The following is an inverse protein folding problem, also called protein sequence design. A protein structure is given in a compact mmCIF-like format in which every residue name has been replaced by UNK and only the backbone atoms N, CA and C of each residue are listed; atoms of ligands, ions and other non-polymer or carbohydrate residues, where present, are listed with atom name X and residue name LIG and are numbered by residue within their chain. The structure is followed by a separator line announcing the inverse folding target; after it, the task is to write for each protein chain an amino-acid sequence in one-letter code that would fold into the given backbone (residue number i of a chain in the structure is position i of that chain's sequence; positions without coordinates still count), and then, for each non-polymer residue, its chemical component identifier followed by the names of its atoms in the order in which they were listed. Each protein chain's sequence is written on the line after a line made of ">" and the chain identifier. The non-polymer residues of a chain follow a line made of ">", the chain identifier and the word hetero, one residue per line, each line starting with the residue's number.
data_IF_759910009204
#
_entry.id   IF_759910009204
#
_cell.length_a   1.000
_cell.length_b   1.000
_cell.length_c   1.000
_cell.angle_alpha   90.00
_cell.angle_beta   90.00
_cell.angle_gamma   90.00
#
_symmetry.space_group_name_H-M   'P 1'
#
loop_
_entity.id
_entity.type
_entity.pdbx_description
1 polymer ?
#
# COMPACT_ATOMS: atom_id res chain seq x y z
N UNK A 1 -8.10 19.07 14.78
CA UNK A 1 -8.54 19.09 16.43
C UNK A 1 -9.27 17.38 16.24
N UNK A 2 -10.40 17.51 15.57
CA UNK A 2 -11.20 16.12 16.11
C UNK A 2 -10.52 14.61 15.74
N UNK A 3 -10.00 14.52 14.43
CA UNK A 3 -9.95 13.63 13.88
C UNK A 3 -7.74 13.14 13.93
N UNK A 4 -7.56 14.24 14.46
CA UNK A 4 -5.78 13.70 15.35
C UNK A 4 -6.05 13.50 16.72
N UNK A 5 -7.33 13.75 17.32
CA UNK A 5 -7.66 13.10 18.47
C UNK A 5 -8.28 11.97 18.50
N UNK A 6 -8.97 11.55 17.36
CA UNK A 6 -9.64 10.13 16.96
C UNK A 6 -8.24 9.09 16.80
N UNK A 7 -7.81 10.02 15.77
CA UNK A 7 -6.37 9.09 15.57
C UNK A 7 -5.20 8.21 16.53
N UNK A 8 -4.83 9.56 17.23
CA UNK A 8 -4.02 9.46 18.70
C UNK A 8 -4.66 8.91 19.71
N UNK A 9 -6.32 8.60 19.85
CA UNK A 9 -6.93 7.61 20.82
C UNK A 9 -6.69 6.03 20.30
N UNK A 10 -6.89 5.99 18.90
CA UNK A 10 -6.50 4.81 18.56
C UNK A 10 -4.96 4.33 18.52
N UNK A 11 -4.17 5.12 18.65
CA UNK A 11 -2.77 5.12 18.71
C UNK A 11 -2.34 4.61 20.56
N UNK A 12 -3.15 5.59 20.85
CA UNK A 12 -2.71 5.19 22.53
C UNK A 12 -3.56 3.48 23.23
N UNK A 13 -4.28 3.10 22.53
CA UNK A 13 -5.60 2.17 22.78
C UNK A 13 -4.98 1.01 22.85
N UNK A 14 -4.44 0.74 21.50
CA UNK A 14 -4.06 -0.43 21.04
C UNK A 14 -2.06 -0.82 20.41
N UNK A 15 -1.78 -1.88 21.25
CA UNK A 15 -0.76 -2.44 20.49
C UNK A 15 -0.45 -3.20 19.52
N UNK A 16 -0.16 -2.80 18.35
CA UNK A 16 -0.06 -4.21 17.17
C UNK A 16 0.20 -5.39 17.30
N UNK A 17 -0.13 -6.31 16.57
CA UNK A 17 1.15 -7.70 16.39
C UNK A 17 2.24 -7.07 14.99
N UNK A 18 2.31 -8.31 14.89
CA UNK A 18 3.78 -8.54 13.99
C UNK A 18 3.35 -8.32 12.86
N UNK A 19 2.44 -7.95 12.03
CA UNK A 19 2.27 -7.82 10.58
C UNK A 19 1.06 -6.75 10.52
N UNK A 20 1.06 -5.31 9.44
CA UNK A 20 0.58 -4.23 9.42
C UNK A 20 0.13 -4.11 7.96
N UNK A 21 -0.94 -3.97 7.78
CA UNK A 21 -1.70 -3.65 6.12
C UNK A 21 -1.66 -2.11 5.87
N UNK A 22 -1.53 -1.30 4.79
CA UNK A 22 -1.48 -0.18 4.26
C UNK A 22 -2.44 -0.72 3.23
N UNK A 23 -3.37 0.33 3.13
CA UNK A 23 -4.75 0.57 2.01
C UNK A 23 -5.88 1.71 2.04
N UNK A 24 -6.41 1.71 1.20
CA UNK A 24 -7.47 2.73 1.06
C UNK A 24 -8.94 2.64 1.30
N UNK A 25 -9.45 3.37 2.24
CA UNK A 25 -11.20 2.99 2.17
C UNK A 25 -11.54 4.41 1.72
N UNK A 26 -12.76 4.28 0.66
CA UNK A 26 -13.43 4.66 0.06
C UNK A 26 -14.90 5.18 1.29
N UNK A 27 -14.92 5.93 1.80
CA UNK A 27 -16.25 6.82 3.25
C UNK A 27 -16.99 7.10 1.44
N UNK A 28 -18.54 6.40 1.52
CA UNK A 28 -19.09 6.58 0.48
C UNK A 28 -19.58 8.10 0.67
N UNK A 29 -19.51 9.17 -0.14
CA UNK A 29 -20.49 10.38 0.15
C UNK A 29 -20.66 11.34 -1.65
N UNK A 30 -21.97 11.78 -1.65
CA UNK A 30 -22.18 11.86 -2.65
C UNK A 30 -22.38 13.27 -2.78
N UNK A 31 -22.74 14.13 -1.94
CA UNK A 31 -23.12 15.62 -1.30
C UNK A 31 -21.47 16.55 -1.89
N UNK A 32 -21.86 18.09 -2.15
CA UNK A 32 -21.28 18.85 -2.37
C UNK A 32 -20.03 18.66 -1.34
N UNK A 33 -18.37 17.82 -1.23
CA UNK A 33 -17.68 17.91 -0.76
C UNK A 33 -15.99 18.60 -1.68
N UNK A 34 -15.28 19.37 -1.34
CA UNK A 34 -14.22 20.23 -1.84
C UNK A 34 -13.14 18.78 -2.09
N UNK A 35 -12.86 17.88 -1.20
CA UNK A 35 -12.06 16.72 -1.13
C UNK A 35 -12.54 15.11 -1.59
N UNK A 36 -13.89 14.82 -2.07
CA UNK A 36 -14.76 14.60 -2.72
C UNK A 36 -14.05 13.59 -3.88
N UNK A 37 -13.82 12.43 -4.05
CA UNK A 37 -12.94 11.70 -5.00
C UNK A 37 -14.07 10.12 -5.73
N UNK A 38 -13.49 10.39 -6.92
CA UNK A 38 -13.91 9.36 -7.77
C UNK A 38 -13.41 8.28 -8.18
N UNK A 39 -13.49 7.54 -7.50
CA UNK A 39 -12.86 5.89 -7.68
C UNK A 39 -13.58 5.21 -8.45
N UNK A 40 -13.54 4.50 -10.15
CA UNK A 40 -14.72 3.61 -10.20
C UNK A 40 -14.59 2.70 -10.11
N UNK A 41 -13.45 1.73 -9.93
CA UNK A 41 -13.60 0.31 -9.38
C UNK A 41 -14.03 -0.07 -7.71
N UNK A 42 -14.30 0.96 -6.84
CA UNK A 42 -14.98 0.73 -5.93
C UNK A 42 -16.60 0.47 -5.68
N UNK A 43 -17.15 -0.11 -4.89
CA UNK A 43 -18.82 -0.28 -4.97
C UNK A 43 -19.59 1.10 -4.65
N UNK A 44 -19.21 2.08 -4.01
CA UNK A 44 -19.34 3.61 -4.13
C UNK A 44 -18.46 4.49 -4.90
N UNK A 45 -18.27 4.47 -6.06
CA UNK A 45 -17.77 5.26 -6.64
C UNK A 45 -17.00 7.03 -6.00
N UNK A 46 -18.37 7.30 -5.44
CA UNK A 46 -18.30 8.98 -4.76
C UNK A 46 -17.50 8.77 -3.35
N UNK A 47 -16.75 9.35 -3.25
CA UNK A 47 -16.49 9.15 -1.02
C UNK A 47 -15.59 10.22 -0.89
N UNK A 48 -15.16 10.39 0.27
CA UNK A 48 -13.96 10.71 0.76
C UNK A 48 -12.70 9.34 0.91
N UNK A 49 -11.53 10.01 0.52
CA UNK A 49 -10.73 8.87 0.68
C UNK A 49 -9.83 8.59 1.74
N UNK A 50 -9.69 7.58 2.53
CA UNK A 50 -8.48 7.67 3.25
C UNK A 50 -7.99 6.93 3.34
N UNK A 51 -6.41 7.26 3.63
CA UNK A 51 -5.52 6.09 3.70
C UNK A 51 -5.06 5.85 4.99
N UNK A 52 -5.28 4.36 5.28
CA UNK A 52 -5.10 3.75 6.96
C UNK A 52 -4.32 3.07 6.70
N UNK A 53 -3.26 2.73 8.06
CA UNK A 53 -2.58 1.86 8.51
C UNK A 53 -3.84 1.09 9.36
N UNK A 54 -3.40 -0.47 9.14
CA UNK A 54 -4.48 -1.65 10.20
C UNK A 54 -3.30 -2.74 10.38
N UNK A 55 -3.81 -2.76 11.76
CA UNK A 55 -3.68 -4.65 12.10
C UNK A 55 -3.89 -5.71 11.68
N UNK A 56 -3.16 -6.43 10.68
CA UNK A 56 -4.01 -7.58 9.82
C UNK A 56 -4.71 -8.54 10.74
N UNK A 57 -4.28 -8.66 11.75
CA UNK A 57 -4.86 -10.13 12.70
C UNK A 57 -6.62 -9.45 12.96
N UNK A 58 -6.43 -8.26 13.81
CA UNK A 58 -7.62 -7.85 14.44
C UNK A 58 -8.25 -6.93 13.58
N UNK A 59 -7.97 -6.10 12.35
CA UNK A 59 -8.32 -5.35 11.51
C UNK A 59 -8.11 -3.83 12.17
N UNK A 60 -7.46 -3.88 13.15
CA UNK A 60 -7.54 -2.65 14.02
C UNK A 60 -7.32 -1.30 13.30
N UNK A 61 -7.57 -0.32 13.71
CA UNK A 61 -7.34 1.21 13.24
C UNK A 61 -5.82 1.66 13.58
N UNK A 62 -4.77 1.30 13.06
CA UNK A 62 -3.45 2.03 13.88
C UNK A 62 -3.61 3.17 13.56
N UNK A 63 -3.26 4.14 12.31
CA UNK A 63 -3.79 5.43 12.01
C UNK A 63 -4.32 5.89 10.72
N UNK A 64 -4.25 6.88 10.69
CA UNK A 64 -5.22 7.39 9.07
C UNK A 64 -4.75 8.28 8.71
N UNK A 65 -5.17 9.18 7.61
CA UNK A 65 -4.65 10.23 6.88
C UNK A 65 -6.26 10.56 6.14
N UNK A 66 -6.87 11.71 5.99
CA UNK A 66 -8.17 12.36 4.98
C UNK A 66 -6.82 12.41 3.48
N UNK A 67 -7.63 12.00 2.41
CA UNK A 67 -6.58 12.73 1.52
C UNK A 67 -7.71 14.18 0.96
N UNK A 68 -6.72 15.23 1.27
CA UNK A 68 -8.17 16.36 0.64
C UNK A 68 -7.36 16.52 -0.79
N UNK A 69 -7.12 15.60 -1.92
CA UNK A 69 -6.68 16.10 -3.05
C UNK A 69 -5.06 16.95 -2.81
N UNK A 70 -4.64 17.58 -3.37
CA UNK A 70 -3.60 18.82 -3.75
C UNK A 70 -3.50 19.70 -2.28
N UNK A 71 -4.33 19.66 -1.59
CA UNK A 71 -4.59 20.06 -0.38
C UNK A 71 -3.39 19.11 0.73
N UNK A 72 -3.53 18.19 0.76
CA UNK A 72 -3.00 17.14 1.74
C UNK A 72 -1.89 17.63 2.09
N UNK A 73 -1.30 17.84 3.54
CA UNK A 73 -0.41 18.16 3.65
C UNK A 73 0.40 16.63 4.00
N UNK A 74 1.45 16.70 3.15
CA UNK A 74 2.43 15.40 3.40
C UNK A 74 3.60 15.79 4.33
N UNK A 75 3.63 15.97 5.33
CA UNK A 75 4.66 16.03 6.43
C UNK A 75 5.51 14.94 6.17
N UNK A 76 6.95 15.41 6.08
CA UNK A 76 7.77 14.41 5.69
C UNK A 76 8.60 14.61 7.60
N UNK A 77 7.85 14.11 8.49
CA UNK A 77 8.93 13.55 9.46
C UNK A 77 9.46 12.30 9.21
N UNK A 78 11.00 12.94 9.71
CA UNK A 78 11.58 11.79 9.63
C UNK A 78 11.40 11.41 11.49
N UNK A 79 11.11 9.61 11.05
CA UNK A 79 11.17 9.17 12.38
C UNK A 79 12.26 9.45 13.32
N UNK A 80 11.75 10.00 14.47
CA UNK A 80 13.04 10.30 15.11
C UNK A 80 14.04 9.23 15.85
N UNK A 81 13.77 7.83 15.40
CA UNK A 81 14.52 6.56 15.95
C UNK A 81 14.32 5.70 14.65
N UNK A 82 15.45 5.27 13.75
CA UNK A 82 15.15 4.47 12.88
C UNK A 82 14.22 3.00 13.24
N UNK A 83 13.06 2.99 13.16
CA UNK A 83 12.31 1.90 12.74
C UNK A 83 12.16 0.57 11.89
N UNK A 84 13.05 -0.54 12.09
CA UNK A 84 13.25 -1.70 11.09
C UNK A 84 11.56 -2.32 10.84
N UNK A 85 11.16 -1.72 10.54
CA UNK A 85 10.07 -1.91 9.30
C UNK A 85 10.37 -2.94 7.88
N UNK A 86 9.94 -4.23 8.05
CA UNK A 86 10.31 -4.91 6.54
C UNK A 86 8.81 -4.96 5.38
N UNK A 87 8.91 -4.56 4.49
CA UNK A 87 7.54 -3.89 3.22
C UNK A 87 7.81 -5.71 2.80
N UNK A 88 6.98 -5.76 2.36
CA UNK A 88 6.32 -6.37 1.54
C UNK A 88 4.89 -6.21 0.86
N UNK A 89 5.07 -5.64 -0.37
CA UNK A 89 4.14 -5.66 -1.87
C UNK A 89 4.45 -5.76 -3.04
N UNK A 90 3.23 -5.80 -3.75
CA UNK A 90 3.76 -5.54 -5.55
C UNK A 90 4.07 -4.32 -6.00
N UNK A 91 5.00 -4.47 -6.89
CA UNK A 91 5.32 -3.35 -7.82
C UNK A 91 4.64 -3.56 -9.04
N UNK A 92 4.74 -1.84 -9.53
CA UNK A 92 4.33 -2.00 -10.97
C UNK A 92 5.30 -2.50 -12.12
N UNK A 93 4.71 -3.26 -13.35
CA UNK A 93 5.77 -3.83 -13.96
C UNK A 93 6.62 -1.84 -14.92
N UNK A 94 5.98 -1.06 -14.91
CA UNK A 94 6.40 0.07 -15.14
C UNK A 94 7.50 0.75 -14.61
N UNK A 95 7.71 0.09 -13.46
CA UNK A 95 8.29 1.52 -12.54
C UNK A 95 10.05 1.00 -12.60
N UNK A 96 10.51 2.44 -12.55
CA UNK A 96 12.12 2.60 -12.87
C UNK A 96 12.86 1.82 -11.89
N UNK A 97 13.42 0.85 -12.79
CA UNK A 97 14.30 0.07 -11.77
C UNK A 97 13.79 -1.56 -11.64
N UNK A 98 12.55 -1.38 -12.53
CA UNK A 98 12.68 -2.81 -12.51
C UNK A 98 13.39 -4.10 -13.68
N UNK A 99 14.26 -4.50 -13.80
CA UNK A 99 15.32 -5.20 -14.93
C UNK A 99 14.24 -5.87 -15.93
N UNK A 100 14.81 -5.45 -17.38
CA UNK A 100 13.66 -6.08 -18.44
C UNK A 100 13.47 -7.69 -18.42
N UNK A 101 14.51 -7.98 -17.97
CA UNK A 101 14.59 -9.80 -17.76
C UNK A 101 13.49 -10.26 -16.63
N UNK A 102 12.57 -9.59 -15.74
CA UNK A 102 11.95 -9.80 -15.03
C UNK A 102 10.55 -9.51 -15.62
N UNK A 103 10.26 -8.74 -16.54
CA UNK A 103 8.74 -8.60 -17.22
C UNK A 103 8.86 -9.61 -18.04
N UNK A 104 7.37 -9.63 -18.46
CA UNK A 104 6.80 -10.44 -19.10
C UNK A 104 7.56 -11.03 -20.61
N UNK A 105 7.99 -12.26 -20.62
CA UNK A 105 8.92 -12.58 -21.72
C UNK A 105 7.96 -13.67 -22.35
N UNK A 106 8.22 -13.67 -24.05
CA UNK A 106 7.01 -15.13 -24.70
C UNK A 106 7.71 -15.93 -24.66
N UNK A 107 8.69 -16.42 -24.72
CA UNK A 107 9.35 -17.78 -24.70
C UNK A 107 8.98 -18.68 -22.87
N UNK A 108 9.02 -17.69 -21.89
CA UNK A 108 8.69 -17.68 -20.45
C UNK A 108 7.27 -18.77 -20.20
N UNK A 109 6.91 -19.82 -19.92
CA UNK A 109 6.42 -20.88 -19.43
C UNK A 109 5.65 -20.12 -18.65
N UNK A 110 4.34 -20.41 -18.52
CA UNK A 110 3.00 -20.33 -17.53
C UNK A 110 3.53 -20.68 -16.57
N UNK A 111 2.93 -20.11 -15.26
CA UNK A 111 3.16 -20.88 -14.13
C UNK A 111 4.80 -20.91 -13.30
N UNK A 112 5.81 -20.12 -13.61
CA UNK A 112 6.78 -20.07 -13.35
C UNK A 112 7.11 -18.73 -12.77
N UNK A 113 8.46 -18.85 -11.80
CA UNK A 113 8.98 -17.60 -11.30
C UNK A 113 10.08 -17.36 -11.68
N UNK A 114 10.74 -16.02 -11.18
CA UNK A 114 12.24 -15.70 -11.75
C UNK A 114 12.32 -14.64 -9.94
N UNK A 115 13.64 -14.93 -10.10
CA UNK A 115 14.08 -14.29 -8.87
C UNK A 115 15.06 -13.41 -8.41
N UNK A 116 15.12 -12.58 -7.87
CA UNK A 116 16.10 -11.34 -8.58
C UNK A 116 16.40 -11.00 -6.60
N UNK A 117 17.52 -11.12 -5.89
CA UNK A 117 18.03 -10.74 -4.57
C UNK A 117 19.32 -9.20 -4.94
N UNK A 118 19.00 -8.60 -4.19
CA UNK A 118 20.06 -7.18 -4.28
C UNK A 118 19.99 -7.20 -2.23
N UNK A 119 21.16 -7.38 -1.99
CA UNK A 119 21.40 -7.29 -0.47
C UNK A 119 20.84 -7.86 0.36
N UNK A 120 19.72 -7.15 0.70
CA UNK A 120 18.29 -7.00 1.50
C UNK A 120 17.04 -6.93 1.21
N UNK A 121 17.13 -7.09 -0.67
CA UNK A 121 15.69 -6.78 -1.30
C UNK A 121 15.74 -8.16 -1.90
N UNK A 122 14.18 -8.84 -1.96
CA UNK A 122 14.21 -10.04 -3.17
C UNK A 122 13.08 -9.34 -3.99
N UNK A 123 13.00 -9.71 -5.13
CA UNK A 123 11.99 -9.38 -6.04
C UNK A 123 11.69 -10.79 -7.04
N UNK A 124 10.61 -11.01 -6.56
CA UNK A 124 9.93 -12.34 -7.80
C UNK A 124 9.20 -11.66 -8.73
N UNK A 125 9.26 -12.53 -9.85
CA UNK A 125 8.72 -12.36 -11.30
C UNK A 125 7.87 -13.28 -11.54
N UNK A 126 6.76 -13.61 -11.33
CA UNK A 126 5.51 -14.74 -11.65
C UNK A 126 4.96 -14.29 -12.44
N UNK A 127 4.96 -15.88 -13.59
CA UNK A 127 4.12 -15.16 -15.03
C UNK A 127 2.92 -16.27 -14.28
N UNK A 128 1.45 -15.87 -14.55
CA UNK A 128 0.21 -16.65 -13.69
C UNK A 128 -0.12 -16.94 -15.21
N UNK A 129 -0.04 -16.37 -16.01
CA UNK A 129 -1.22 -16.30 -17.30
C UNK A 129 0.34 -15.90 -18.51
N UNK A 130 -0.01 -16.09 -19.86
CA UNK A 130 0.58 -15.82 -20.89
C UNK A 130 0.88 -14.09 -21.31
N UNK A 131 0.36 -13.51 -21.00
CA UNK A 131 0.22 -12.08 -20.96
C UNK A 131 0.04 -11.36 -19.51
N UNK A 132 0.60 -11.86 -18.60
CA UNK A 132 0.49 -11.47 -17.32
C UNK A 132 1.81 -11.49 -16.58
N UNK A 133 2.39 -10.78 -15.89
CA UNK A 133 3.52 -11.30 -14.73
C UNK A 133 2.93 -10.16 -13.41
N UNK A 134 3.20 -10.92 -12.17
CA UNK A 134 3.09 -10.31 -11.02
C UNK A 134 4.71 -10.10 -10.56
N UNK A 135 4.75 -8.71 -9.87
CA UNK A 135 5.86 -8.76 -9.21
C UNK A 135 5.86 -8.43 -7.49
N UNK A 136 5.97 -9.42 -7.05
CA UNK A 136 5.73 -9.08 -5.64
C UNK A 136 7.63 -8.60 -5.19
N UNK A 137 7.52 -7.82 -4.15
CA UNK A 137 8.86 -6.92 -4.06
C UNK A 137 8.80 -7.47 -2.06
N UNK A 138 9.94 -8.03 -1.30
CA UNK A 138 10.11 -7.60 0.14
C UNK A 138 11.73 -7.18 0.00
N UNK A 139 11.31 -6.58 1.16
CA UNK A 139 12.68 -6.20 2.41
C UNK A 139 13.04 -7.55 3.33
N UNK A 140 12.43 -8.15 3.54
CA UNK A 140 12.44 -9.04 4.24
C UNK A 140 13.55 -10.01 4.29
N UNK A 141 14.28 -9.88 5.04
CA UNK A 141 15.92 -10.74 4.71
C UNK A 141 15.89 -11.68 7.17
#
# INVERSE_FOLDING_TARGET
>A
ELWDDFVLNCQRKYKPGSYVTIDEQLLGFRRKCPFRMYIPKKLSKYGIKIVMACDTTTEYMLNGILYAGNKTQIGRQALAEPIQLDLSCTIRSNRKGVPSEQLNKKERPVKTSLFLFDREKTLVSYKPKKNEVVLPFSTMY
#
